data_IF_191634466791
#
_entry.id   IF_191634466791
#
_cell.length_a   1.000
_cell.length_b   1.000
_cell.length_c   1.000
_cell.angle_alpha   90.00
_cell.angle_beta   90.00
_cell.angle_gamma   90.00
#
_symmetry.space_group_name_H-M   'P 1'
#
loop_
_entity.id
_entity.type
_entity.pdbx_description
1 polymer ?
#
# COMPACT_ATOMS: atom_id res chain seq x y z
N UNK A 1 -6.92 -17.97 25.24
CA UNK A 1 -6.43 -17.39 24.26
C UNK A 1 -4.72 -17.22 24.80
N UNK A 2 -3.79 -17.47 23.87
CA UNK A 2 -2.49 -16.98 24.28
C UNK A 2 -2.47 -15.65 25.30
N UNK A 3 -0.77 -15.84 26.07
CA UNK A 3 -0.77 -14.96 26.89
C UNK A 3 -0.10 -13.84 25.49
N UNK A 4 -0.23 -12.63 26.12
CA UNK A 4 0.71 -11.43 25.05
C UNK A 4 2.49 -11.93 25.56
N UNK A 5 3.17 -11.85 24.76
CA UNK A 5 4.56 -12.18 24.28
C UNK A 5 5.18 -10.47 24.26
N UNK A 6 6.32 -10.50 25.70
CA UNK A 6 7.17 -8.95 25.34
C UNK A 6 7.90 -9.03 24.22
N UNK A 7 8.15 -7.79 23.56
CA UNK A 7 9.58 -7.82 22.51
C UNK A 7 10.84 -8.84 23.38
N UNK A 8 11.17 -8.75 24.33
CA UNK A 8 12.10 -9.32 24.39
C UNK A 8 12.15 -10.90 24.55
N UNK A 9 11.06 -11.60 24.51
CA UNK A 9 11.22 -12.87 24.09
C UNK A 9 11.14 -13.14 22.68
N UNK A 10 10.31 -12.70 22.18
CA UNK A 10 10.34 -12.57 20.75
C UNK A 10 12.10 -12.07 20.00
N UNK A 11 12.28 -11.09 20.35
CA UNK A 11 13.85 -10.85 20.19
C UNK A 11 14.89 -12.02 20.52
N UNK A 12 14.98 -12.61 21.65
CA UNK A 12 15.95 -14.03 21.94
C UNK A 12 15.18 -15.29 21.15
N UNK A 13 13.84 -15.41 20.77
CA UNK A 13 13.63 -16.35 19.95
C UNK A 13 13.74 -16.30 18.49
N UNK A 14 13.63 -15.25 17.60
CA UNK A 14 13.74 -14.46 16.50
C UNK A 14 14.70 -15.57 15.50
N UNK A 15 16.20 -14.88 16.12
CA UNK A 15 17.54 -15.75 15.40
C UNK A 15 17.07 -17.20 15.26
N UNK A 16 16.90 -17.46 16.13
CA UNK A 16 16.45 -19.48 16.25
C UNK A 16 15.13 -20.03 15.68
N UNK A 17 14.20 -18.89 15.49
CA UNK A 17 13.14 -19.53 14.98
C UNK A 17 13.33 -20.29 13.17
N UNK A 18 13.05 -21.74 13.70
CA UNK A 18 13.22 -22.49 12.50
C UNK A 18 12.20 -21.87 11.11
N UNK A 19 11.03 -21.69 11.54
CA UNK A 19 9.69 -21.34 10.95
C UNK A 19 10.52 -20.64 9.91
N UNK A 20 11.08 -18.94 10.41
CA UNK A 20 11.69 -18.06 9.38
C UNK A 20 12.96 -18.36 8.98
N UNK A 21 13.73 -19.41 9.56
CA UNK A 21 15.14 -19.90 7.96
C UNK A 21 14.35 -20.95 7.27
N UNK A 22 13.17 -21.28 7.21
CA UNK A 22 13.01 -22.26 6.12
C UNK A 22 11.99 -21.53 5.08
N UNK A 23 11.80 -20.14 5.41
CA UNK A 23 10.59 -19.14 4.19
C UNK A 23 11.76 -19.39 2.88
N UNK A 24 11.13 -19.28 1.78
CA UNK A 24 11.71 -19.18 1.15
C UNK A 24 12.57 -18.11 0.53
N UNK A 25 13.64 -17.94 0.17
CA UNK A 25 14.83 -16.75 0.11
C UNK A 25 14.29 -15.51 -1.14
N UNK A 26 13.39 -16.18 -2.06
CA UNK A 26 12.90 -15.36 -3.35
C UNK A 26 11.85 -15.63 -3.71
N UNK A 27 10.69 -14.61 -4.10
CA UNK A 27 9.08 -15.37 -4.44
C UNK A 27 9.30 -13.91 -5.11
N UNK A 28 8.26 -14.23 -6.65
CA UNK A 28 8.18 -13.60 -7.42
C UNK A 28 8.79 -12.12 -7.34
N UNK A 29 9.88 -11.81 -7.68
CA UNK A 29 11.17 -10.92 -7.64
C UNK A 29 11.50 -10.63 -6.71
N UNK A 30 10.41 -10.59 -5.49
CA UNK A 30 11.34 -10.01 -4.00
C UNK A 30 12.34 -11.01 -3.09
N UNK A 31 13.18 -9.93 -2.47
CA UNK A 31 14.26 -10.72 -1.76
C UNK A 31 13.84 -10.94 -0.23
N UNK A 32 14.26 -11.90 -0.21
CA UNK A 32 13.85 -12.03 1.62
C UNK A 32 14.48 -11.37 2.57
N UNK A 33 14.31 -10.69 3.69
CA UNK A 33 15.28 -9.90 4.07
C UNK A 33 15.03 -10.44 5.55
N UNK A 34 16.29 -10.67 6.58
CA UNK A 34 16.16 -11.21 7.85
C UNK A 34 15.36 -9.51 8.31
N UNK A 35 14.76 -9.98 9.32
CA UNK A 35 14.32 -8.99 11.00
C UNK A 35 15.20 -8.36 12.36
N UNK A 36 14.29 -8.17 12.57
CA UNK A 36 15.33 -7.59 13.92
C UNK A 36 15.03 -6.51 14.36
N UNK A 37 14.60 -5.44 13.34
CA UNK A 37 14.80 -4.28 13.91
C UNK A 37 13.12 -3.56 14.79
N UNK A 38 12.98 -2.98 15.37
CA UNK A 38 11.91 -2.72 16.50
C UNK A 38 12.10 -0.88 15.82
N UNK A 39 10.91 -0.45 15.72
CA UNK A 39 10.70 0.44 15.50
C UNK A 39 9.07 0.87 15.81
N UNK A 40 9.20 1.73 16.88
CA UNK A 40 8.05 2.25 18.40
C UNK A 40 7.25 0.88 18.58
N UNK A 41 6.11 0.74 18.32
CA UNK A 41 5.29 -0.78 18.73
C UNK A 41 5.30 -1.76 17.83
N UNK A 42 6.18 -1.86 16.90
CA UNK A 42 6.66 -3.22 15.94
C UNK A 42 8.00 -3.44 16.23
N UNK A 43 7.99 -4.81 15.83
CA UNK A 43 9.13 -5.60 15.82
C UNK A 43 8.90 -6.33 14.51
N UNK A 44 9.85 -6.16 13.90
CA UNK A 44 9.97 -6.71 12.76
C UNK A 44 10.17 -8.23 12.63
N UNK A 45 9.88 -9.32 12.69
CA UNK A 45 10.35 -10.83 12.67
C UNK A 45 10.96 -11.27 10.66
N UNK A 46 10.85 -10.75 9.83
CA UNK A 46 11.39 -10.58 8.32
C UNK A 46 10.46 -9.74 7.49
N UNK A 47 11.24 -9.75 6.15
CA UNK A 47 10.14 -8.72 4.98
C UNK A 47 10.77 -9.55 3.81
N UNK A 48 9.74 -9.29 2.35
CA UNK A 48 9.96 -9.62 1.43
C UNK A 48 10.11 -8.59 0.86
N UNK A 49 11.21 -7.58 0.29
CA UNK A 49 11.25 -6.80 -0.52
C UNK A 49 11.74 -6.45 -1.70
N UNK A 50 10.81 -5.54 -2.73
CA UNK A 50 11.28 -5.43 -4.60
C UNK A 50 11.33 -3.78 -4.38
N UNK A 51 12.78 -3.46 -4.35
CA UNK A 51 13.15 -1.86 -4.52
C UNK A 51 12.50 -1.56 -5.11
N UNK A 52 13.32 -1.58 -6.51
CA UNK A 52 12.60 -1.09 -7.63
C UNK A 52 11.04 -0.78 -8.14
N UNK A 53 10.96 -2.01 -7.80
CA UNK A 53 8.95 -1.86 -7.57
C UNK A 53 7.88 -0.89 -6.39
N UNK A 54 9.25 -0.62 -5.10
CA UNK A 54 9.03 0.38 -4.47
C UNK A 54 7.81 -0.44 -3.50
N UNK A 55 7.75 -1.65 -3.29
CA UNK A 55 6.67 -2.61 -2.89
C UNK A 55 7.94 -3.62 -1.43
N UNK A 56 6.36 -4.01 -0.53
CA UNK A 56 7.14 -4.62 0.33
C UNK A 56 6.16 -5.38 1.28
N UNK A 57 6.31 -6.23 1.76
CA UNK A 57 5.37 -7.26 2.96
C UNK A 57 6.55 -7.52 3.95
N UNK A 58 6.23 -7.07 5.52
CA UNK A 58 6.41 -7.17 6.24
C UNK A 58 5.70 -8.35 7.09
N UNK A 59 6.68 -8.92 8.27
CA UNK A 59 6.06 -9.62 8.96
C UNK A 59 6.23 -9.08 10.35
N UNK A 60 5.15 -8.89 10.80
CA UNK A 60 5.31 -8.04 12.00
C UNK A 60 4.64 -8.77 13.25
N UNK A 61 5.28 -8.15 14.36
CA UNK A 61 4.58 -8.53 15.85
C UNK A 61 4.34 -7.21 16.23
N UNK A 62 3.08 -6.76 17.02
CA UNK A 62 2.72 -5.38 17.41
C UNK A 62 2.94 -5.45 19.00
N UNK A 63 3.04 -4.97 20.04
CA UNK A 63 2.69 -4.65 21.14
C UNK A 63 1.93 -4.15 21.63
N UNK A 64 1.24 -3.30 20.58
CA UNK A 64 0.08 -2.11 21.01
C UNK A 64 -0.93 -2.97 21.20
N UNK A 65 -1.55 -4.30 20.04
CA UNK A 65 -2.36 -4.87 20.23
C UNK A 65 -1.86 -6.52 20.56
N UNK A 66 -1.06 -6.93 20.73
CA UNK A 66 0.02 -8.52 20.58
C UNK A 66 -0.39 -9.20 19.53
N UNK A 67 -0.49 -8.75 18.62
CA UNK A 67 -0.53 -9.45 17.52
C UNK A 67 0.08 -9.90 16.73
N UNK A 68 0.55 -10.60 16.20
CA UNK A 68 1.46 -11.13 14.39
C UNK A 68 0.49 -10.80 13.50
N UNK A 69 1.06 -9.97 12.52
CA UNK A 69 0.43 -9.57 11.58
C UNK A 69 1.12 -9.19 10.37
N UNK A 70 1.03 -10.00 9.00
CA UNK A 70 1.75 -9.36 7.95
C UNK A 70 0.88 -7.76 7.45
N UNK A 71 1.98 -6.81 7.42
CA UNK A 71 2.19 -5.72 6.59
C UNK A 71 2.61 -5.46 5.15
N UNK A 72 1.82 -4.61 4.81
CA UNK A 72 1.98 -4.03 2.85
C UNK A 72 2.40 -3.24 2.99
N UNK A 73 3.53 -2.86 2.26
CA UNK A 73 3.56 -1.60 1.89
C UNK A 73 3.69 -1.53 0.36
N UNK A 74 2.96 -0.73 -0.41
CA UNK A 74 3.43 -0.48 -1.79
C UNK A 74 3.41 1.34 -2.09
N UNK A 75 4.56 1.51 -2.52
CA UNK A 75 4.62 2.97 -2.40
C UNK A 75 4.99 3.54 -1.08
N UNK A 76 3.78 5.05 -0.77
CA UNK A 76 4.41 5.41 0.70
C UNK A 76 2.57 5.03 1.21
N UNK A 77 1.75 4.14 0.77
CA UNK A 77 0.36 3.37 1.65
C UNK A 77 1.40 2.07 2.25
N UNK A 78 1.20 2.09 3.44
CA UNK A 78 1.31 1.12 4.36
C UNK A 78 0.10 0.32 5.26
N UNK A 79 -0.25 -0.94 5.30
CA UNK A 79 -1.26 -1.29 5.75
C UNK A 79 -1.44 -2.65 6.48
N UNK A 80 -2.01 -3.18 7.30
CA UNK A 80 -2.18 -4.52 7.88
C UNK A 80 -3.11 -5.34 7.14
N UNK A 81 -2.82 -6.62 7.02
CA UNK A 81 -3.57 -7.61 6.17
C UNK A 81 -3.94 -8.27 7.37
N UNK A 82 -5.20 -7.67 7.57
CA UNK A 82 -5.80 -8.05 8.55
C UNK A 82 -6.80 -9.72 8.77
N UNK A 83 -6.39 -10.14 7.52
CA UNK A 83 -7.07 -11.66 7.12
C UNK A 83 -6.05 -12.89 8.07
N UNK A 84 -4.83 -12.06 8.41
CA UNK A 84 -4.04 -12.76 8.85
C UNK A 84 -3.53 -12.50 10.33
N UNK A 85 -4.32 -11.68 11.28
CA UNK A 85 -3.89 -11.31 12.53
C UNK A 85 -4.59 -12.27 13.71
N UNK A 86 -3.58 -12.59 14.50
CA UNK A 86 -3.72 -13.13 15.20
C UNK A 86 -2.29 -13.00 16.55
N UNK A 87 -2.60 -13.52 17.91
CA UNK A 87 -2.16 -13.40 18.99
C UNK A 87 -1.55 -14.69 19.34
N UNK A 88 -1.56 -16.06 18.46
CA UNK A 88 -1.22 -16.99 18.11
C UNK A 88 0.14 -17.16 17.85
N UNK A 89 1.32 -17.60 17.87
CA UNK A 89 2.83 -17.70 17.58
C UNK A 89 2.46 -18.63 16.55
N UNK A 90 1.76 -20.05 16.86
CA UNK A 90 2.01 -21.28 15.99
C UNK A 90 0.75 -21.35 14.78
N UNK A 91 -0.15 -20.70 14.98
CA UNK A 91 -1.21 -19.91 14.41
C UNK A 91 -0.63 -19.07 13.19
N UNK A 92 -0.11 -18.30 13.78
CA UNK A 92 1.34 -17.27 12.34
C UNK A 92 1.97 -17.67 11.80
N UNK A 93 2.60 -18.71 12.14
CA UNK A 93 3.22 -19.65 11.64
C UNK A 93 2.60 -20.04 10.75
N UNK A 94 2.04 -21.47 11.25
CA UNK A 94 0.98 -22.08 10.18
C UNK A 94 0.26 -21.34 8.80
N UNK A 95 -0.32 -20.38 9.28
CA UNK A 95 -0.72 -19.04 7.70
C UNK A 95 0.25 -18.64 6.85
N UNK A 96 1.51 -18.23 7.66
CA UNK A 96 2.64 -17.82 7.21
C UNK A 96 3.23 -19.18 5.86
N UNK A 97 3.39 -20.22 6.73
CA UNK A 97 3.82 -21.10 5.77
C UNK A 97 2.87 -21.90 4.69
N UNK A 98 2.01 -21.49 4.77
CA UNK A 98 0.90 -22.14 3.73
C UNK A 98 0.48 -21.12 2.39
N UNK A 99 0.62 -19.36 3.08
CA UNK A 99 0.14 -18.63 2.01
C UNK A 99 1.20 -17.29 1.98
N UNK A 100 1.95 -17.22 2.40
CA UNK A 100 3.20 -16.70 1.91
C UNK A 100 3.81 -16.28 0.38
N UNK A 101 3.43 -16.83 -0.23
CA UNK A 101 3.74 -17.38 -1.80
C UNK A 101 2.83 -16.23 -2.07
N UNK A 102 1.59 -16.45 -2.44
CA UNK A 102 -0.30 -15.52 -2.30
C UNK A 102 0.27 -14.22 -1.85
N UNK A 103 0.47 -14.37 -0.62
CA UNK A 103 0.74 -12.90 0.21
C UNK A 103 1.89 -12.04 -0.38
N UNK A 104 2.78 -12.48 -0.82
CA UNK A 104 3.88 -11.73 -2.22
C UNK A 104 3.25 -11.73 -3.14
N UNK A 105 2.85 -12.70 -4.32
CA UNK A 105 2.31 -12.49 -4.89
C UNK A 105 1.08 -11.34 -5.76
N UNK A 106 0.58 -11.06 -4.10
CA UNK A 106 -1.02 -9.84 -4.10
C UNK A 106 -0.38 -8.88 -3.86
N UNK A 107 1.01 -8.74 -3.69
CA UNK A 107 2.25 -7.26 -3.55
C UNK A 107 2.85 -7.32 -4.45
N UNK A 108 3.13 -7.69 -5.82
CA UNK A 108 3.09 -7.67 -6.82
C UNK A 108 2.48 -6.71 -8.01
N UNK A 109 3.30 -5.50 -8.25
CA UNK A 109 3.02 -4.20 -9.35
C UNK A 109 1.89 -4.62 -10.62
N UNK A 110 1.92 -6.23 -10.67
CA UNK A 110 0.86 -6.74 -11.90
C UNK A 110 -0.38 -7.50 -11.16
N UNK A 111 -0.32 -7.29 -9.52
CA UNK A 111 -1.34 -8.33 -9.41
C UNK A 111 -2.89 -8.20 -9.75
N UNK A 112 -3.31 -8.73 -10.36
CA UNK A 112 -4.93 -8.13 -10.76
C UNK A 112 -5.72 -9.17 -9.16
N UNK A 113 -6.82 -7.93 -8.37
CA UNK A 113 -7.13 -8.55 -7.02
C UNK A 113 -8.31 -9.16 -7.81
N UNK A 114 -8.79 -10.22 -7.00
CA UNK A 114 -10.42 -11.43 -6.79
C UNK A 114 -11.40 -10.46 -7.22
N UNK A 115 -11.42 -9.21 -6.76
CA UNK A 115 -12.67 -8.67 -6.22
C UNK A 115 -13.03 -7.45 -8.15
N UNK A 116 -11.75 -7.92 -8.80
CA UNK A 116 -11.81 -7.57 -10.48
C UNK A 116 -13.08 -7.34 -11.01
N UNK A 117 -13.82 -8.03 -10.98
CA UNK A 117 -15.36 -8.02 -11.64
C UNK A 117 -16.09 -6.85 -11.25
N UNK A 118 -15.92 -6.46 -9.82
CA UNK A 118 -16.53 -4.99 -9.49
C UNK A 118 -16.19 -3.88 -9.91
N UNK A 119 -14.99 -4.26 -10.14
CA UNK A 119 -13.91 -2.70 -10.39
C UNK A 119 -14.41 -2.99 -12.47
N UNK A 120 -14.40 -3.53 -12.42
CA UNK A 120 -14.77 -4.10 -14.55
C UNK A 120 -16.21 -3.75 -15.16
N UNK A 121 -17.23 -3.91 -13.74
CA UNK A 121 -18.61 -2.93 -14.12
C UNK A 121 -18.69 -2.14 -13.81
N UNK A 122 -17.77 -1.53 -12.87
CA UNK A 122 -17.45 -0.35 -13.06
C UNK A 122 -17.07 0.54 -14.06
N UNK A 123 -16.24 -0.27 -15.17
CA UNK A 123 -15.47 0.35 -16.14
C UNK A 123 -13.98 0.39 -15.80
N UNK A 124 -13.45 0.12 -14.87
CA UNK A 124 -12.10 0.89 -14.56
C UNK A 124 -10.89 0.55 -15.22
N UNK A 125 -11.44 -0.78 -16.05
CA UNK A 125 -10.15 -1.37 -16.52
C UNK A 125 -10.40 -0.79 -17.79
N UNK A 126 -11.33 -0.64 -18.51
CA UNK A 126 -11.44 -0.22 -19.45
C UNK A 126 -11.35 1.26 -20.03
N UNK A 127 -10.72 1.82 -18.47
CA UNK A 127 -10.57 3.22 -18.53
C UNK A 127 -9.29 3.97 -18.62
N UNK A 128 -9.48 4.54 -20.18
CA UNK A 128 -8.31 5.20 -20.72
C UNK A 128 -7.79 6.46 -20.58
N UNK A 129 -8.75 7.37 -19.98
CA UNK A 129 -8.23 8.65 -19.75
C UNK A 129 -7.17 8.90 -19.03
N UNK A 130 -6.82 7.99 -17.78
CA UNK A 130 -5.02 8.45 -17.31
C UNK A 130 -3.73 8.17 -18.42
N UNK A 131 -4.38 7.38 -19.35
CA UNK A 131 -3.16 7.41 -20.39
C UNK A 131 -2.80 8.48 -21.00
N UNK A 132 -3.92 9.52 -20.93
CA UNK A 132 -3.47 11.14 -21.34
C UNK A 132 -2.73 11.86 -20.32
N UNK A 133 -2.67 11.28 -18.73
CA UNK A 133 -2.05 12.04 -17.81
C UNK A 133 -0.75 12.07 -17.79
N UNK A 134 -0.07 13.38 -17.69
CA UNK A 134 1.58 13.04 -17.83
C UNK A 134 2.09 12.20 -16.43
N UNK A 135 3.44 10.99 -16.66
CA UNK A 135 3.59 10.62 -16.27
C UNK A 135 4.53 10.94 -14.86
N UNK A 136 4.61 12.59 -15.26
CA UNK A 136 5.39 13.36 -13.91
C UNK A 136 4.53 14.97 -13.86
N UNK A 137 4.05 15.44 -12.87
CA UNK A 137 3.59 16.29 -12.82
C UNK A 137 4.22 17.14 -11.21
N UNK A 138 5.21 18.17 -11.70
CA UNK A 138 6.56 18.51 -10.61
C UNK A 138 7.33 17.47 -10.19
N UNK A 139 7.36 17.85 -8.85
CA UNK A 139 8.31 16.44 -8.02
C UNK A 139 7.11 14.86 -8.51
N UNK A 140 5.78 15.06 -8.64
CA UNK A 140 5.08 13.62 -7.85
C UNK A 140 4.83 12.95 -9.45
N UNK A 141 5.31 11.18 -9.46
CA UNK A 141 5.49 10.60 -10.38
C UNK A 141 4.17 10.06 -10.20
N UNK A 142 3.56 9.38 -11.16
CA UNK A 142 2.70 8.73 -11.75
C UNK A 142 2.99 7.15 -10.94
N UNK A 143 1.77 6.39 -10.36
CA UNK A 143 2.98 5.02 -9.45
C UNK A 143 1.59 3.99 -9.53
N UNK A 144 0.76 3.94 -9.27
CA UNK A 144 -0.42 2.94 -9.35
C UNK A 144 -1.44 3.73 -10.75
N UNK A 145 -2.21 2.83 -11.30
CA UNK A 145 -2.45 2.76 -12.58
C UNK A 145 -3.72 2.18 -12.45
N UNK A 146 -4.91 2.02 -13.31
CA UNK A 146 -6.08 1.28 -13.77
C UNK A 146 -6.43 -0.21 -13.98
N UNK A 147 -4.69 -0.27 -14.57
CA UNK A 147 -4.42 -1.82 -15.08
C UNK A 147 -4.57 -2.54 -13.86
N UNK A 148 -3.59 -2.23 -13.09
CA UNK A 148 -2.94 -2.75 -11.91
C UNK A 148 -3.35 -2.26 -10.18
N UNK A 149 -5.09 -1.78 -10.06
CA UNK A 149 -5.52 -1.00 -9.22
C UNK A 149 -5.15 -1.69 -7.48
N UNK A 150 -5.09 -1.09 -7.03
CA UNK A 150 -4.62 -1.72 -5.71
C UNK A 150 -5.81 -1.86 -4.59
N UNK A 151 -6.18 -2.75 -3.88
CA UNK A 151 -7.04 -3.12 -3.41
C UNK A 151 -6.92 -2.62 -1.59
N UNK A 152 -7.58 -2.05 -1.19
CA UNK A 152 -7.14 -1.13 0.24
C UNK A 152 -8.06 -1.29 0.83
N UNK A 153 -7.67 -0.43 2.26
CA UNK A 153 -8.30 -0.85 3.57
C UNK A 153 -10.19 -0.37 3.26
N UNK A 154 -11.34 -0.82 4.35
CA UNK A 154 -12.73 -0.33 4.02
C UNK A 154 -13.02 -0.34 2.59
N UNK A 155 -12.89 -1.50 1.93
CA UNK A 155 -13.60 -2.06 0.25
C UNK A 155 -13.06 -0.68 -0.44
N UNK A 156 -11.88 0.12 -0.13
CA UNK A 156 -11.33 0.89 -1.18
C UNK A 156 -10.34 -0.07 -2.03
N UNK A 157 -10.54 1.04 -3.44
CA UNK A 157 -9.25 0.44 -4.31
C UNK A 157 -8.82 1.76 -4.97
N UNK A 158 -7.26 1.79 -4.31
CA UNK A 158 -6.32 2.73 -5.29
C UNK A 158 -6.78 2.84 -6.89
N UNK A 159 -6.77 3.45 -7.53
CA UNK A 159 -6.64 3.41 -9.12
C UNK A 159 -5.97 4.33 -9.49
N UNK A 160 -5.60 5.24 -9.00
CA UNK A 160 -4.57 5.67 -9.84
C UNK A 160 -3.82 6.57 -8.26
N UNK A 161 -2.57 6.63 -8.80
CA UNK A 161 -1.82 7.71 -7.53
C UNK A 161 -0.70 9.01 -8.26
N UNK A 162 0.08 9.77 -7.74
CA UNK A 162 0.78 10.49 -8.16
C UNK A 162 1.36 10.65 -6.43
N UNK A 163 2.89 10.53 -6.88
CA UNK A 163 3.44 10.18 -5.44
C UNK A 163 5.05 11.01 -5.62
N UNK A 164 5.10 11.81 -4.75
CA UNK A 164 6.80 12.41 -4.30
C UNK A 164 7.07 11.60 -3.07
N UNK A 165 8.29 10.50 -3.38
CA UNK A 165 8.42 9.65 -2.75
C UNK A 165 9.70 10.30 -1.74
N UNK A 166 10.28 11.64 -2.57
CA UNK A 166 11.56 11.89 -1.53
C UNK A 166 10.54 12.70 -0.69
N UNK A 167 9.45 13.35 -0.17
CA UNK A 167 8.87 13.86 0.72
C UNK A 167 7.68 13.07 1.51
N UNK A 168 7.70 12.14 0.54
CA UNK A 168 6.35 11.39 1.65
C UNK A 168 4.96 11.94 1.18
N UNK A 169 4.73 12.22 0.13
CA UNK A 169 3.60 12.97 -0.03
C UNK A 169 3.32 12.46 -1.14
N UNK A 170 1.82 12.41 -1.24
CA UNK A 170 1.18 12.01 -2.81
C UNK A 170 -0.38 12.49 -3.01
N UNK A 171 -0.67 12.29 -3.90
CA UNK A 171 -2.44 12.21 -4.04
C UNK A 171 -2.73 10.51 -4.66
N UNK A 172 -4.09 10.02 -3.99
CA UNK A 172 -4.75 8.93 -4.00
C UNK A 172 -5.73 8.89 -4.71
N UNK A 173 -5.78 8.25 -5.77
CA UNK A 173 -7.90 8.27 -6.23
C UNK A 173 -7.84 6.73 -6.17
N UNK A 174 -9.42 7.07 -5.60
CA UNK A 174 -10.34 5.34 -4.58
C UNK A 174 -11.39 5.41 -5.06
N UNK A 175 -11.79 3.99 -5.50
CA UNK A 175 -12.98 4.00 -5.67
C UNK A 175 -13.30 3.18 -4.67
N UNK A 176 -14.83 3.69 -3.32
CA UNK A 176 -15.23 2.45 -2.81
C UNK A 176 -16.49 1.85 -3.42
N UNK A 177 -16.57 0.64 -3.08
CA UNK A 177 -17.53 -0.13 -3.29
C UNK A 177 -18.72 -0.07 -2.67
N UNK A 178 -18.40 0.38 -1.28
CA UNK A 178 -20.13 0.05 -0.43
C UNK A 178 -20.22 1.46 -0.98
N UNK A 179 -19.88 2.92 -1.12
CA UNK A 179 -20.52 4.11 -1.03
C UNK A 179 -20.77 4.23 -2.56
N UNK A 180 -20.10 3.55 -3.52
CA UNK A 180 -20.36 3.85 -4.96
C UNK A 180 -19.90 5.04 -5.28
N UNK A 181 -18.79 5.36 -4.89
CA UNK A 181 -17.67 7.04 -5.24
C UNK A 181 -16.83 6.75 -5.28
N UNK A 182 -16.45 7.67 -5.80
CA UNK A 182 -14.98 7.83 -6.12
C UNK A 182 -14.52 8.96 -5.51
N UNK A 183 -13.41 9.14 -4.84
CA UNK A 183 -12.75 10.58 -4.24
C UNK A 183 -11.25 10.01 -4.13
N UNK A 184 -10.69 11.05 -3.57
CA UNK A 184 -9.09 11.33 -3.28
C UNK A 184 -8.86 11.61 -2.34
N UNK A 185 -7.29 10.89 -1.44
CA UNK A 185 -6.73 11.71 -0.09
C UNK A 185 -5.62 12.14 -0.60
N UNK A 186 -4.96 12.99 0.43
CA UNK A 186 -3.81 13.14 0.50
C UNK A 186 -2.65 12.77 1.59
N UNK A 187 -1.48 12.67 1.20
CA UNK A 187 -0.35 13.04 2.32
C UNK A 187 0.42 13.82 1.73
N UNK A 188 0.81 14.37 3.08
CA UNK A 188 2.04 15.60 3.28
C UNK A 188 2.72 15.03 3.93
N UNK A 189 4.09 14.68 3.69
CA UNK A 189 5.20 14.32 4.56
C UNK A 189 4.80 13.46 5.63
N UNK A 190 3.63 12.21 4.80
CA UNK A 190 3.23 10.85 6.06
C UNK A 190 2.45 11.51 7.00
N UNK A 191 1.82 12.64 6.40
CA UNK A 191 0.55 13.25 7.36
C UNK A 191 -0.54 12.64 6.48
N UNK A 192 -1.38 11.90 6.79
CA UNK A 192 -2.69 12.09 5.76
C UNK A 192 -4.09 13.07 5.27
N UNK A 193 -4.37 13.58 4.84
CA UNK A 193 -6.02 14.19 4.66
C UNK A 193 -6.67 13.78 3.65
N UNK A 194 -8.27 14.15 4.92
CA UNK A 194 -9.06 14.11 3.42
C UNK A 194 -9.71 15.17 2.64
N UNK A 195 -9.51 15.31 1.37
CA UNK A 195 -9.81 16.05 0.20
C UNK A 195 -11.40 15.41 -0.55
N UNK A 196 -11.80 17.03 -0.79
CA UNK A 196 -13.13 16.76 -1.29
C UNK A 196 -13.21 17.12 -3.06
N UNK A 197 -12.09 17.92 -3.34
CA UNK A 197 -11.88 18.77 -4.62
C UNK A 197 -12.24 17.07 -5.98
N UNK A 198 -12.42 16.34 -5.76
CA UNK A 198 -12.49 15.17 -6.49
C UNK A 198 -13.34 13.87 -6.56
N UNK A 199 -14.20 14.55 -5.54
CA UNK A 199 -15.47 13.40 -5.13
C UNK A 199 -16.37 13.44 -6.40
N UNK A 200 -16.89 12.19 -6.89
CA UNK A 200 -17.68 11.74 -8.10
C UNK A 200 -18.50 10.23 -7.81
N UNK A 201 -19.33 10.40 -8.30
CA UNK A 201 -19.84 8.79 -8.73
C UNK A 201 -19.40 8.27 -9.66
N UNK A 202 -19.58 8.80 -10.41
CA UNK A 202 -19.01 8.54 -12.20
C UNK A 202 -17.58 8.67 -13.03
N UNK A 203 -17.14 7.74 -13.48
CA UNK A 203 -15.71 8.02 -13.64
C UNK A 203 -15.40 9.12 -14.66
N UNK A 204 -16.76 9.65 -15.77
CA UNK A 204 -16.81 10.89 -16.48
C UNK A 204 -17.07 11.98 -15.68
N UNK A 205 -17.63 11.80 -14.49
CA UNK A 205 -17.13 13.03 -13.43
C UNK A 205 -16.26 13.50 -12.91
N UNK A 206 -15.08 12.07 -12.78
CA UNK A 206 -13.33 11.89 -12.42
C UNK A 206 -12.77 12.23 -13.37
N UNK A 207 -12.96 12.22 -14.34
CA UNK A 207 -12.44 12.94 -15.79
C UNK A 207 -12.41 14.08 -16.06
N UNK A 208 -13.94 14.74 -15.20
CA UNK A 208 -13.57 16.16 -15.78
C UNK A 208 -12.86 16.71 -14.55
N UNK A 209 -13.16 16.51 -13.39
CA UNK A 209 -12.01 16.98 -12.02
C UNK A 209 -10.89 16.79 -12.48
N UNK A 210 -10.13 15.66 -13.02
CA UNK A 210 -8.72 15.53 -13.48
C UNK A 210 -8.69 16.39 -14.09
N UNK A 211 -8.95 16.32 -15.47
CA UNK A 211 -8.59 16.57 -16.45
C UNK A 211 -8.60 18.54 -16.11
N UNK A 212 -9.59 19.05 -15.01
CA UNK A 212 -9.43 20.53 -14.36
C UNK A 212 -8.75 20.83 -13.59
N UNK A 213 -8.32 20.12 -12.59
CA UNK A 213 -7.92 20.07 -11.27
C UNK A 213 -6.13 19.39 -10.83
N UNK A 214 -6.32 18.39 -11.30
CA UNK A 214 -5.00 17.43 -11.18
C UNK A 214 -3.50 18.37 -11.29
N UNK A 215 -3.12 18.73 -12.35
CA UNK A 215 -1.82 19.23 -12.63
C UNK A 215 -1.99 20.78 -11.66
N UNK A 216 -3.01 22.13 -12.04
CA UNK A 216 -3.24 22.57 -10.36
C UNK A 216 -2.91 22.30 -8.86
N UNK A 217 -3.11 21.65 -8.88
CA UNK A 217 -3.49 20.97 -7.12
C UNK A 217 -2.02 20.27 -7.07
N UNK A 218 -1.33 19.22 -7.94
CA UNK A 218 -0.20 19.02 -7.21
C UNK A 218 1.09 19.94 -7.61
N UNK A 219 0.58 20.64 -8.24
CA UNK A 219 1.92 22.35 -8.58
C UNK A 219 1.74 23.11 -7.57
N UNK A 220 0.67 23.34 -6.42
CA UNK A 220 0.42 23.61 -5.27
C UNK A 220 0.71 22.66 -4.34
N UNK A 221 0.64 21.95 -4.02
CA UNK A 221 1.04 20.70 -3.22
C UNK A 221 2.60 20.81 -3.17
N UNK A 222 3.00 20.65 -4.52
CA UNK A 222 4.79 20.94 -4.73
C UNK A 222 5.26 22.29 -4.32
N UNK A 223 4.36 23.50 -4.12
CA UNK A 223 5.09 24.48 -3.33
C UNK A 223 4.81 24.83 -1.85
N UNK A 224 4.01 23.85 -1.19
CA UNK A 224 3.43 23.90 -0.34
C UNK A 224 4.21 22.96 0.46
N UNK A 225 5.25 22.14 -0.41
CA UNK A 225 6.59 20.62 0.13
C UNK A 225 7.86 21.88 -0.02
N UNK A 226 7.82 23.26 -0.61
CA UNK A 226 9.09 24.16 -0.59
C UNK A 226 9.94 23.90 -2.48
N UNK A 227 8.82 23.15 -3.38
CA UNK A 227 9.78 23.07 -5.19
C UNK A 227 9.63 24.26 -5.21
N UNK A 228 10.51 25.04 -5.83
CA UNK A 228 9.99 26.01 -6.93
C UNK A 228 9.34 26.19 -8.29
N UNK A 229 8.92 26.98 -8.24
CA UNK A 229 7.48 26.90 -8.91
C UNK A 229 8.29 26.82 -10.50
N UNK A 230 8.42 25.81 -11.33
CA UNK A 230 8.84 25.04 -12.44
C UNK A 230 7.62 25.18 -13.63
N UNK A 231 7.32 25.96 -14.16
CA UNK A 231 6.33 26.20 -15.06
C UNK A 231 7.10 25.32 -16.17
N UNK A 232 6.22 24.98 -16.97
CA UNK A 232 7.18 24.12 -18.35
C UNK A 232 7.71 25.03 -19.33
#
# INVERSE_FOLDING_TARGET
MPKPEDFEVIKARRPNWEFLQKLPRELHGFTFKEGGSQFRHEYMLAAYENVPARRRLELVYTDETFDYVPVRQVGLQRYRDFRYITRDKDQFEEWINRYIDRLVEETTPTHIPHSHFVLEHKGIFDWHFPDKLPDRIGPFEKFIIPQYPLPFLNNCTIILDYADFATGSEVVFLYNQVRNMFYAENKLRYIPNTIHDFDAKKLVDLEELLEERLEPYLRELAKQLGYPDVTP
#
